data_IF_053477404867
#
_entry.id   IF_053477404867
#
_cell.length_a   1.000
_cell.length_b   1.000
_cell.length_c   1.000
_cell.angle_alpha   90.00
_cell.angle_beta   90.00
_cell.angle_gamma   90.00
#
_symmetry.space_group_name_H-M   'P 1'
#
loop_
_entity.id
_entity.type
_entity.pdbx_description
1 polymer ?
#
# COMPACT_ATOMS: atom_id res chain seq x y z
N UNK A 1 -45.15 4.75 27.16
CA UNK A 1 -44.96 3.51 27.62
C UNK A 1 -43.38 3.20 26.79
N UNK A 2 -42.37 3.01 27.64
CA UNK A 2 -41.17 3.57 28.16
C UNK A 2 -39.76 2.87 26.80
N UNK A 3 -39.06 3.77 26.15
CA UNK A 3 -38.18 3.85 25.22
C UNK A 3 -36.99 3.91 26.23
N UNK A 4 -36.75 2.86 27.10
CA UNK A 4 -35.05 2.99 27.79
C UNK A 4 -34.48 1.51 28.17
N UNK A 5 -33.19 1.64 27.49
CA UNK A 5 -32.01 0.72 27.55
C UNK A 5 -32.10 -0.05 26.50
N UNK A 6 -30.98 0.50 25.00
CA UNK A 6 -30.23 -0.07 25.05
C UNK A 6 -29.07 0.12 25.75
N UNK A 7 -28.35 -0.75 26.23
CA UNK A 7 -27.57 -0.43 27.03
C UNK A 7 -26.56 -0.32 26.39
N UNK A 8 -25.59 0.55 27.02
CA UNK A 8 -24.15 1.26 26.63
C UNK A 8 -22.87 0.32 26.09
N UNK A 9 -23.53 -1.05 26.61
CA UNK A 9 -21.99 -2.47 26.41
C UNK A 9 -23.04 -2.52 25.02
N UNK A 10 -24.32 -2.52 24.17
CA UNK A 10 -24.39 -2.96 22.73
C UNK A 10 -23.90 -2.32 21.85
N UNK A 11 -23.47 -0.48 21.83
CA UNK A 11 -23.20 0.20 21.13
C UNK A 11 -21.47 0.21 21.59
N UNK A 12 -20.73 -0.57 22.56
CA UNK A 12 -19.49 -0.54 22.73
C UNK A 12 -19.03 -2.09 21.79
N UNK A 13 -19.69 -2.74 22.20
CA UNK A 13 -20.04 -4.18 21.57
C UNK A 13 -20.01 -4.10 19.60
N UNK A 14 -20.80 -2.62 19.03
CA UNK A 14 -21.06 -2.03 18.02
C UNK A 14 -19.74 -1.71 17.33
N UNK A 15 -19.53 -1.33 18.25
CA UNK A 15 -18.14 -0.38 18.16
C UNK A 15 -16.85 -1.61 18.21
N UNK A 16 -16.42 -2.59 19.38
CA UNK A 16 -15.52 -3.84 19.08
C UNK A 16 -15.45 -4.41 17.85
N UNK A 17 -17.02 -4.92 17.63
CA UNK A 17 -17.57 -5.75 16.44
C UNK A 17 -16.65 -5.63 15.32
N UNK A 18 -16.34 -4.16 14.77
CA UNK A 18 -16.34 -3.16 13.65
C UNK A 18 -15.01 -2.77 13.95
N UNK A 19 -13.95 -2.95 15.13
CA UNK A 19 -12.54 -2.96 15.30
C UNK A 19 -11.80 -4.37 14.93
N UNK A 20 -12.27 -5.71 15.52
CA UNK A 20 -12.37 -6.74 15.26
C UNK A 20 -12.12 -7.16 14.07
N UNK A 21 -13.04 -6.71 12.99
CA UNK A 21 -13.12 -7.14 11.48
C UNK A 21 -12.39 -6.26 10.51
N UNK A 22 -11.12 -5.39 11.39
CA UNK A 22 -10.16 -5.01 10.52
C UNK A 22 -8.90 -4.91 11.50
N UNK A 23 -8.71 -6.18 11.29
CA UNK A 23 -7.37 -6.83 11.16
C UNK A 23 -6.79 -6.28 10.56
N UNK A 24 -5.86 -5.22 10.24
CA UNK A 24 -4.78 -4.82 9.14
C UNK A 24 -4.08 -5.76 9.13
N UNK A 25 -4.36 -6.84 7.83
CA UNK A 25 -3.62 -7.78 7.56
C UNK A 25 -1.74 -7.18 7.18
N UNK A 26 -1.03 -7.64 8.46
CA UNK A 26 0.04 -7.06 8.35
C UNK A 26 0.66 -7.06 7.18
N UNK A 27 1.11 -5.76 6.21
CA UNK A 27 1.69 -6.04 4.99
C UNK A 27 3.08 -6.12 5.02
N UNK A 28 3.90 -6.89 4.65
CA UNK A 28 5.46 -6.87 4.56
C UNK A 28 5.60 -6.46 3.46
N UNK A 29 6.57 -5.13 3.88
CA UNK A 29 7.38 -4.18 2.75
C UNK A 29 8.67 -5.31 2.63
N UNK A 30 8.86 -5.42 1.37
CA UNK A 30 10.15 -6.08 0.60
C UNK A 30 10.44 -5.63 -0.63
N UNK A 31 11.76 -5.82 -0.63
CA UNK A 31 12.35 -5.28 -2.14
C UNK A 31 11.66 -6.92 -3.19
N UNK A 32 11.27 -6.79 -3.82
CA UNK A 32 11.11 -7.60 -4.88
C UNK A 32 11.91 -7.47 -6.15
N UNK A 33 12.51 -8.85 -6.26
CA UNK A 33 13.39 -9.12 -7.00
C UNK A 33 13.51 -10.30 -7.77
N UNK A 34 14.45 -11.12 -9.00
CA UNK A 34 14.75 -12.32 -9.41
C UNK A 34 15.60 -12.63 -9.23
N UNK A 35 16.55 -11.70 -8.39
CA UNK A 35 17.75 -12.53 -7.65
C UNK A 35 18.06 -11.80 -6.46
N UNK A 36 18.80 -12.40 -5.44
CA UNK A 36 19.20 -11.58 -4.30
C UNK A 36 20.01 -10.48 -3.97
N UNK A 37 19.56 -9.65 -3.72
CA UNK A 37 20.46 -7.92 -4.27
C UNK A 37 21.14 -8.12 -2.86
N UNK A 38 20.88 -7.80 -1.62
CA UNK A 38 21.54 -7.68 -0.27
C UNK A 38 21.04 -8.81 0.85
N UNK A 39 21.71 -9.03 1.47
CA UNK A 39 21.39 -9.91 3.16
C UNK A 39 20.71 -8.94 3.87
N UNK A 40 21.26 -7.26 3.66
CA UNK A 40 20.27 -6.46 4.68
C UNK A 40 19.12 -5.87 4.53
N UNK A 41 18.74 -6.35 3.04
CA UNK A 41 17.09 -5.73 3.11
C UNK A 41 16.50 -6.43 3.03
N UNK A 42 14.77 -6.47 3.33
CA UNK A 42 14.07 -7.83 3.41
C UNK A 42 13.56 -7.37 1.71
N UNK A 43 14.07 -8.71 1.24
CA UNK A 43 13.40 -8.83 0.00
C UNK A 43 12.19 -10.35 -0.08
N UNK A 44 11.67 -10.10 -1.70
CA UNK A 44 10.45 -11.17 -2.33
C UNK A 44 11.48 -11.61 -2.98
N UNK A 45 12.00 -12.78 -3.13
CA UNK A 45 12.94 -13.31 -4.36
C UNK A 45 12.45 -14.41 -5.06
N UNK A 46 12.39 -14.70 -6.41
CA UNK A 46 11.67 -15.14 -7.03
C UNK A 46 12.43 -16.60 -7.62
N UNK A 47 12.29 -17.71 -6.86
CA UNK A 47 13.13 -19.06 -7.38
C UNK A 47 12.22 -19.44 -8.64
N UNK A 48 12.97 -20.88 -8.94
CA UNK A 48 12.27 -21.55 -9.68
C UNK A 48 10.85 -22.11 -8.87
N UNK A 49 11.08 -22.93 -7.85
CA UNK A 49 9.75 -23.51 -7.77
C UNK A 49 9.06 -22.76 -6.43
N UNK A 50 9.73 -21.58 -5.81
CA UNK A 50 9.86 -21.32 -5.05
C UNK A 50 9.51 -19.62 -4.56
N UNK A 51 8.88 -18.79 -4.01
CA UNK A 51 9.05 -17.51 -3.48
C UNK A 51 10.09 -17.80 -2.07
N UNK A 52 10.74 -17.00 -2.62
CA UNK A 52 11.76 -16.98 -0.55
C UNK A 52 11.21 -15.86 -0.43
N UNK A 53 11.03 -15.79 1.24
CA UNK A 53 11.05 -14.04 1.38
C UNK A 53 12.42 -14.06 2.56
N UNK A 54 13.21 -13.40 2.09
CA UNK A 54 14.42 -12.96 3.35
C UNK A 54 14.15 -11.99 3.76
N UNK A 55 14.18 -12.27 5.48
CA UNK A 55 14.36 -11.15 6.24
C UNK A 55 15.40 -10.98 6.67
N UNK A 56 15.85 -9.60 7.64
CA UNK A 56 17.09 -9.43 8.25
C UNK A 56 17.63 -10.25 9.65
N UNK A 57 16.87 -11.22 9.88
CA UNK A 57 16.36 -12.19 11.05
C UNK A 57 17.23 -13.52 10.65
N UNK A 58 17.69 -13.70 9.05
CA UNK A 58 18.18 -14.83 8.37
C UNK A 58 17.41 -16.15 8.65
N UNK A 59 16.11 -15.44 8.83
CA UNK A 59 15.12 -17.20 8.87
C UNK A 59 14.54 -16.58 7.19
N UNK A 60 14.68 -17.46 6.42
CA UNK A 60 13.99 -17.49 5.34
C UNK A 60 12.96 -18.40 5.04
N UNK A 61 11.71 -17.54 4.39
CA UNK A 61 10.19 -18.13 4.61
C UNK A 61 10.18 -18.82 3.05
N UNK A 62 9.92 -19.44 2.49
CA UNK A 62 9.64 -20.17 1.05
C UNK A 62 8.05 -20.66 1.10
N UNK A 63 7.86 -19.91 -0.11
CA UNK A 63 6.05 -19.94 -0.37
C UNK A 63 6.29 -21.20 -1.92
N UNK A 64 6.22 -22.13 -1.51
CA UNK A 64 6.24 -23.11 -2.78
C UNK A 64 4.83 -23.06 -3.82
N UNK A 65 5.49 -22.64 -5.15
CA UNK A 65 4.62 -22.19 -6.06
C UNK A 65 3.16 -23.73 -6.42
N UNK A 66 3.50 -24.46 -5.88
CA UNK A 66 2.53 -25.92 -6.04
C UNK A 66 1.17 -25.21 -4.88
N UNK A 67 1.53 -24.78 -3.97
CA UNK A 67 0.77 -24.08 -2.98
C UNK A 67 -0.51 -22.85 -3.07
N UNK A 68 0.15 -21.95 -4.02
CA UNK A 68 -0.44 -20.93 -4.25
C UNK A 68 -1.38 -21.38 -5.33
N UNK A 69 -2.65 -20.79 -4.68
CA UNK A 69 -4.32 -20.53 -5.74
C UNK A 69 -4.49 -19.77 -6.52
N UNK A 70 -3.85 -18.15 -6.04
CA UNK A 70 -4.61 -17.19 -6.43
C UNK A 70 -3.35 -15.67 -6.22
N UNK A 71 -2.97 -14.76 -7.25
CA UNK A 71 -2.47 -13.89 -7.20
C UNK A 71 -2.56 -12.63 -7.41
N UNK A 72 -2.82 -11.76 -6.27
CA UNK A 72 -3.82 -10.08 -7.01
C UNK A 72 -2.71 -9.05 -7.11
N UNK A 73 -2.55 -8.45 -7.95
CA UNK A 73 -1.66 -7.11 -7.63
C UNK A 73 -2.37 -5.58 -7.95
N UNK A 74 -2.05 -4.50 -7.15
CA UNK A 74 -3.01 -3.38 -6.66
C UNK A 74 -1.32 -2.25 -7.36
N UNK A 75 -1.67 -1.57 -7.50
CA UNK A 75 -0.91 -0.31 -7.14
C UNK A 75 -1.42 0.97 -5.64
N UNK A 76 -0.28 0.71 -5.11
CA UNK A 76 -0.80 1.78 -3.81
C UNK A 76 0.11 3.39 -3.94
N UNK A 77 -0.63 4.12 -3.73
CA UNK A 77 -0.03 5.74 -2.93
C UNK A 77 0.21 5.61 -1.72
N UNK A 78 1.45 6.06 -1.29
CA UNK A 78 1.92 6.84 -0.17
C UNK A 78 2.57 8.35 -0.22
N UNK A 79 2.44 9.14 0.89
CA UNK A 79 2.55 10.15 1.52
C UNK A 79 3.83 10.11 1.73
N UNK A 80 4.91 10.45 0.84
CA UNK A 80 6.56 10.51 1.10
C UNK A 80 6.87 12.12 1.51
N UNK A 81 7.28 12.38 2.87
CA UNK A 81 7.88 13.24 3.53
C UNK A 81 9.36 13.14 3.65
N UNK A 82 10.88 13.47 3.08
CA UNK A 82 12.14 13.48 3.41
C UNK A 82 12.09 14.02 4.99
N UNK A 83 11.52 15.02 5.58
CA UNK A 83 11.09 15.33 6.77
C UNK A 83 10.68 14.56 7.65
N UNK A 84 11.18 13.95 8.71
CA UNK A 84 10.95 12.46 9.90
C UNK A 84 9.40 13.51 10.65
N UNK A 85 9.64 14.38 10.45
CA UNK A 85 8.42 15.20 11.67
C UNK A 85 7.07 14.47 11.21
N UNK A 86 6.97 14.30 9.56
CA UNK A 86 5.59 14.07 9.27
C UNK A 86 5.03 13.07 9.54
N UNK A 87 6.04 11.80 9.30
CA UNK A 87 5.78 10.20 9.84
C UNK A 87 5.31 10.02 11.18
N UNK A 88 6.07 10.95 12.13
CA UNK A 88 5.74 10.88 13.76
C UNK A 88 4.23 11.44 13.82
N UNK A 89 4.69 12.72 13.54
CA UNK A 89 3.02 13.58 14.33
C UNK A 89 2.44 13.96 13.00
N UNK A 90 2.11 12.64 12.34
CA UNK A 90 1.15 13.12 11.26
C UNK A 90 0.48 14.49 10.39
N UNK A 91 -1.09 14.93 11.19
CA UNK A 91 -1.33 15.94 10.58
C UNK A 91 -0.84 17.60 10.87
N UNK A 92 -0.55 17.04 12.29
CA UNK A 92 -0.03 18.51 12.99
C UNK A 92 1.14 18.83 12.08
N UNK A 93 2.10 18.10 12.13
CA UNK A 93 3.56 17.74 11.23
C UNK A 93 3.31 18.77 10.09
N UNK A 94 2.61 18.01 9.03
CA UNK A 94 2.48 18.86 7.94
C UNK A 94 2.02 20.26 7.73
N UNK A 95 1.13 20.60 9.12
CA UNK A 95 0.58 22.24 9.20
C UNK A 95 1.99 22.78 9.67
N UNK A 96 2.54 22.28 10.65
CA UNK A 96 3.89 22.99 11.40
C UNK A 96 4.92 23.50 10.09
N UNK A 97 5.04 22.67 9.37
CA UNK A 97 6.15 22.61 8.30
C UNK A 97 5.50 23.25 6.92
N UNK A 98 4.13 23.49 6.66
CA UNK A 98 4.01 24.06 5.69
C UNK A 98 3.82 25.66 6.02
N UNK A 99 4.14 26.16 7.25
CA UNK A 99 3.78 27.27 7.98
C UNK A 99 5.42 27.83 7.78
N UNK A 100 6.33 27.31 7.56
CA UNK A 100 7.73 27.22 7.30
C UNK A 100 8.43 27.32 5.80
N UNK A 101 6.88 27.22 4.99
CA UNK A 101 7.85 27.22 3.46
C UNK A 101 9.05 26.12 3.07
N UNK A 102 9.27 25.59 3.83
CA UNK A 102 10.01 24.00 3.52
C UNK A 102 9.41 23.48 3.46
N UNK A 103 8.20 22.59 2.74
CA UNK A 103 7.33 21.87 2.69
C UNK A 103 7.07 21.47 1.39
N UNK A 104 7.91 20.33 1.15
CA UNK A 104 7.11 18.97 -0.02
C UNK A 104 6.94 18.22 -0.03
N UNK A 105 5.43 17.75 -0.46
CA UNK A 105 4.69 16.78 -0.30
C UNK A 105 5.27 15.82 -2.12
N UNK A 106 5.90 14.95 -1.57
CA UNK A 106 5.73 13.87 -2.57
C UNK A 106 4.91 12.49 -2.36
N UNK A 107 4.12 12.25 -3.59
CA UNK A 107 3.57 11.15 -3.51
C UNK A 107 4.49 9.64 -4.57
N UNK A 108 4.61 9.01 -3.18
CA UNK A 108 5.57 7.41 -4.04
C UNK A 108 4.09 6.80 -4.70
N UNK A 109 4.45 5.63 -5.08
CA UNK A 109 3.60 4.39 -5.76
C UNK A 109 4.56 3.73 -5.50
N UNK A 110 3.43 2.11 -5.22
CA UNK A 110 3.98 1.27 -4.56
C UNK A 110 3.43 -0.45 -5.49
N UNK A 111 3.50 -1.34 -5.12
CA UNK A 111 3.29 -2.51 -5.42
C UNK A 111 2.55 -3.12 -4.41
N UNK A 112 1.19 -3.13 -4.18
CA UNK A 112 0.89 -4.42 -3.36
C UNK A 112 0.20 -5.57 -3.86
N UNK A 113 0.81 -6.48 -3.80
CA UNK A 113 1.33 -8.28 -3.82
C UNK A 113 0.25 -8.39 -3.36
N UNK A 114 -1.02 -9.65 -3.56
CA UNK A 114 -1.46 -10.27 -2.32
C UNK A 114 -1.40 -11.86 -2.93
N UNK A 115 -0.72 -12.70 -1.70
CA UNK A 115 -0.84 -14.38 -2.37
C UNK A 115 -1.33 -15.21 -2.04
N UNK A 116 -2.36 -15.49 -1.86
CA UNK A 116 -3.71 -16.91 -1.33
C UNK A 116 -2.81 -18.34 -1.76
N UNK A 117 -2.77 -18.73 -0.57
CA UNK A 117 -2.36 -20.27 -0.89
C UNK A 117 -3.14 -21.20 -0.17
N UNK A 118 -2.99 -22.53 0.00
CA UNK A 118 -3.44 -23.38 0.65
C UNK A 118 -3.28 -23.80 2.24
N UNK A 119 -2.23 -22.87 2.92
CA UNK A 119 -2.04 -22.56 3.91
C UNK A 119 -2.05 -21.52 5.05
N UNK A 120 -2.33 -19.90 3.93
CA UNK A 120 -2.83 -19.03 4.47
C UNK A 120 -2.28 -17.88 3.43
N UNK A 121 -2.71 -16.78 3.80
CA UNK A 121 -2.18 -15.61 2.58
C UNK A 121 -1.27 -14.42 3.36
N UNK A 122 -0.17 -14.08 2.23
CA UNK A 122 0.64 -13.26 2.51
C UNK A 122 0.30 -11.85 1.35
N UNK A 123 0.37 -11.02 1.98
CA UNK A 123 0.63 -9.73 1.67
C UNK A 123 1.40 -9.09 1.56
N UNK A 124 2.26 -8.85 0.45
CA UNK A 124 3.49 -8.18 0.35
C UNK A 124 3.00 -6.07 0.00
N UNK A 125 3.93 -5.12 0.21
CA UNK A 125 3.78 -3.64 -0.76
C UNK A 125 5.55 -3.86 -0.91
N UNK A 126 5.85 -3.09 -2.47
CA UNK A 126 6.96 -3.18 -2.52
C UNK A 126 7.62 -2.10 -1.99
N UNK A 127 9.05 -2.13 -1.84
CA UNK A 127 9.65 -0.84 -1.21
C UNK A 127 9.56 0.74 -2.40
N UNK A 128 9.33 0.29 -3.95
CA UNK A 128 9.37 1.03 -4.92
C UNK A 128 8.76 0.40 -5.99
N UNK A 129 8.41 1.24 -7.22
CA UNK A 129 7.70 0.53 -8.47
C UNK A 129 8.78 0.52 -9.72
N UNK A 130 10.03 0.49 -9.45
CA UNK A 130 11.50 0.81 -10.32
C UNK A 130 11.11 -0.90 -11.12
N UNK A 131 12.70 -0.86 -11.94
CA UNK A 131 12.90 -2.00 -12.53
C UNK A 131 13.04 -2.95 -12.02
N UNK A 132 13.27 -3.30 -10.85
CA UNK A 132 13.47 -4.86 -10.63
C UNK A 132 11.99 -5.12 -9.82
N UNK A 133 11.30 -4.50 -9.45
CA UNK A 133 9.82 -4.46 -8.98
C UNK A 133 9.10 -4.71 -10.43
N UNK A 134 9.19 -4.37 -11.47
CA UNK A 134 8.23 -4.36 -12.96
C UNK A 134 8.96 -5.93 -13.50
N UNK A 135 10.40 -6.14 -13.30
CA UNK A 135 11.08 -7.67 -13.90
C UNK A 135 10.91 -8.53 -13.12
N UNK A 136 10.72 -8.22 -11.76
CA UNK A 136 9.58 -9.45 -10.93
C UNK A 136 8.13 -10.07 -11.30
N UNK A 137 7.50 -8.83 -11.37
CA UNK A 137 6.04 -8.86 -11.90
C UNK A 137 5.47 -9.36 -12.81
N UNK A 138 6.62 -9.22 -14.13
CA UNK A 138 6.46 -9.75 -15.16
C UNK A 138 6.95 -11.32 -15.15
N UNK A 139 8.12 -11.45 -14.59
CA UNK A 139 8.79 -12.95 -14.75
C UNK A 139 7.49 -13.69 -13.91
N UNK A 140 7.30 -13.39 -12.37
CA UNK A 140 6.05 -14.15 -11.86
C UNK A 140 4.52 -13.72 -12.13
N UNK A 141 4.52 -13.20 -13.25
CA UNK A 141 3.02 -13.17 -14.36
C UNK A 141 3.39 -14.68 -15.64
N UNK A 142 4.48 -14.62 -16.01
CA UNK A 142 4.49 -15.59 -17.06
C UNK A 142 4.34 -16.21 -16.06
N UNK A 143 4.68 -17.35 -15.18
CA UNK A 143 4.32 -18.71 -14.59
C UNK A 143 3.32 -18.59 -14.05
N UNK A 144 2.80 -17.76 -13.30
CA UNK A 144 1.10 -17.08 -12.62
C UNK A 144 0.18 -16.43 -13.66
N UNK A 145 -1.22 -16.37 -13.91
CA UNK A 145 -2.23 -15.89 -14.06
C UNK A 145 -2.69 -14.66 -13.33
N UNK A 146 -1.81 -13.21 -13.12
CA UNK A 146 -2.08 -12.48 -12.10
C UNK A 146 -3.55 -11.22 -12.35
N UNK A 147 -3.95 -11.60 -10.89
CA UNK A 147 -5.07 -10.65 -11.16
C UNK A 147 -4.56 -9.48 -10.89
N UNK A 148 -4.77 -8.20 -11.98
CA UNK A 148 -4.68 -7.26 -12.75
C UNK A 148 -6.27 -6.17 -13.18
N UNK A 149 -6.40 -5.87 -11.82
CA UNK A 149 -8.16 -4.98 -12.32
C UNK A 149 -7.33 -3.99 -12.84
N UNK A 150 -6.35 -2.92 -12.96
CA UNK A 150 -6.28 -1.97 -12.98
C UNK A 150 -4.60 -1.79 -14.25
N UNK A 151 -4.40 -3.09 -14.78
CA UNK A 151 -3.57 -3.12 -16.27
C UNK A 151 -2.01 -2.54 -15.72
N UNK A 152 -1.73 -3.32 -14.35
CA UNK A 152 -0.02 -2.62 -14.48
C UNK A 152 0.84 -3.18 -14.81
N UNK A 153 0.27 -4.74 -14.93
CA UNK A 153 1.24 -5.65 -15.91
C UNK A 153 1.51 -5.13 -17.46
N UNK A 154 0.59 -4.38 -18.31
CA UNK A 154 0.62 -3.58 -19.29
C UNK A 154 1.64 -2.77 -19.44
N UNK A 155 1.53 -1.43 -18.25
CA UNK A 155 2.39 -0.75 -18.03
C UNK A 155 3.68 -1.52 -17.88
N UNK A 156 3.97 -1.99 -17.26
CA UNK A 156 5.06 -2.60 -16.59
C UNK A 156 5.77 -2.91 -17.75
N UNK A 157 5.38 -3.42 -19.34
CA UNK A 157 5.50 -4.13 -20.29
C UNK A 157 5.59 -3.00 -21.22
N UNK A 158 5.48 -1.86 -21.06
CA UNK A 158 5.22 -0.79 -21.96
C UNK A 158 5.82 0.29 -22.06
N UNK A 159 6.57 0.76 -20.51
CA UNK A 159 6.65 2.15 -19.77
C UNK A 159 8.39 1.57 -18.97
N UNK A 160 8.68 2.89 -19.02
CA UNK A 160 9.52 3.01 -18.11
C UNK A 160 9.24 3.04 -16.68
N UNK A 161 9.84 3.01 -15.58
CA UNK A 161 9.44 3.69 -14.61
C UNK A 161 9.37 4.70 -14.42
N UNK A 162 9.93 5.95 -15.03
CA UNK A 162 9.00 7.69 -15.15
C UNK A 162 8.12 7.55 -15.97
N UNK A 163 7.86 7.00 -16.94
CA UNK A 163 6.49 6.73 -17.27
C UNK A 163 5.58 6.22 -16.85
N UNK A 164 5.71 5.00 -15.58
CA UNK A 164 4.76 4.54 -14.89
C UNK A 164 4.16 5.46 -13.91
N UNK A 165 5.71 6.06 -13.18
CA UNK A 165 5.25 7.62 -12.49
C UNK A 165 4.42 8.68 -12.64
N UNK A 166 4.57 9.32 -14.04
CA UNK A 166 3.62 10.55 -14.52
C UNK A 166 2.18 9.69 -14.61
N UNK A 167 2.52 8.44 -15.27
CA UNK A 167 0.89 8.32 -15.04
C UNK A 167 0.39 7.76 -14.16
N UNK A 168 0.65 7.33 -12.85
CA UNK A 168 0.55 7.08 -12.21
C UNK A 168 -0.41 8.43 -11.32
N UNK A 169 0.42 9.26 -11.63
CA UNK A 169 0.50 11.11 -11.05
C UNK A 169 -0.41 11.46 -11.76
N UNK A 170 -0.82 11.59 -13.10
CA UNK A 170 -2.13 12.01 -13.59
C UNK A 170 -3.43 10.68 -13.35
N UNK A 171 -3.17 10.10 -13.55
CA UNK A 171 -4.60 8.77 -13.51
C UNK A 171 -4.72 8.36 -12.00
N UNK A 172 -3.71 7.77 -11.02
CA UNK A 172 -4.15 7.44 -9.79
C UNK A 172 -5.28 7.98 -9.06
N UNK A 173 -5.53 8.97 -9.02
CA UNK A 173 -7.25 9.36 -8.28
C UNK A 173 -8.05 8.54 -9.30
N UNK A 174 -8.28 8.63 -10.36
CA UNK A 174 -9.15 8.03 -10.88
C UNK A 174 -8.96 6.44 -11.07
N UNK A 175 -8.33 5.96 -10.71
CA UNK A 175 -7.92 4.70 -10.50
C UNK A 175 -8.95 4.30 -8.95
N UNK A 176 -7.84 5.00 -8.27
CA UNK A 176 -8.71 5.00 -7.02
C UNK A 176 -10.09 5.03 -6.30
N UNK A 177 -10.58 6.21 -6.73
CA UNK A 177 -12.04 6.19 -7.38
C UNK A 177 -13.00 4.75 -7.80
N UNK A 178 -12.31 4.35 -9.06
CA UNK A 178 -12.97 3.32 -9.66
C UNK A 178 -12.83 1.37 -8.81
N UNK A 179 -11.72 1.75 -8.48
CA UNK A 179 -11.13 0.30 -7.59
C UNK A 179 -11.25 0.18 -6.86
N UNK A 180 -11.42 1.61 -5.72
CA UNK A 180 -11.78 1.59 -4.35
C UNK A 180 -10.54 1.52 -3.73
N UNK A 181 -9.40 2.13 -4.27
CA UNK A 181 -8.03 1.79 -3.70
C UNK A 181 -7.88 3.10 -2.83
N UNK A 182 -6.65 3.14 -1.56
CA UNK A 182 -6.04 4.18 -1.09
C UNK A 182 -6.00 5.30 -1.86
N UNK A 183 -6.77 6.75 -1.40
CA UNK A 183 -5.66 7.75 -2.01
C UNK A 183 -5.58 9.14 -0.47
N UNK A 184 -4.38 8.43 -0.46
CA UNK A 184 -4.10 9.70 0.74
C UNK A 184 -4.35 11.06 0.55
N UNK A 185 -4.17 11.34 -1.07
CA UNK A 185 -4.28 13.08 -1.54
C UNK A 185 -5.40 13.04 -1.35
N UNK A 186 -6.97 12.18 -1.54
CA UNK A 186 -8.11 12.64 -1.64
C UNK A 186 -8.09 13.26 0.12
N UNK A 187 -7.68 12.17 0.98
CA UNK A 187 -7.79 12.41 2.52
C UNK A 187 -7.00 13.62 2.80
N UNK A 188 -6.10 14.17 2.31
CA UNK A 188 -4.96 15.18 2.22
C UNK A 188 -5.89 16.62 2.14
N UNK A 189 -5.98 16.62 0.83
CA UNK A 189 -7.08 17.48 0.13
C UNK A 189 -8.73 18.30 1.00
N UNK A 190 -9.29 16.82 1.45
CA UNK A 190 -10.66 16.62 2.45
C UNK A 190 -10.44 17.62 3.44
N UNK A 191 -9.47 17.18 4.39
CA UNK A 191 -8.93 17.81 5.51
C UNK A 191 -8.31 19.03 5.30
N UNK A 192 -7.84 19.63 4.15
CA UNK A 192 -7.01 21.03 3.79
C UNK A 192 -9.23 22.09 3.43
N UNK A 193 -10.04 21.85 2.94
CA UNK A 193 -10.84 21.96 2.84
C UNK A 193 -11.48 21.96 4.22
N UNK A 194 -11.64 21.21 5.05
CA UNK A 194 -12.65 21.02 6.63
C UNK A 194 -11.86 22.51 6.73
N UNK A 195 -10.22 22.44 7.25
CA UNK A 195 -9.81 23.79 7.88
C UNK A 195 -10.21 25.03 7.22
N UNK A 196 -10.03 25.00 6.17
CA UNK A 196 -10.41 26.86 5.51
C UNK A 196 -11.75 26.78 5.81
N UNK A 197 -12.69 25.79 5.52
CA UNK A 197 -14.08 25.96 6.55
C UNK A 197 -13.86 26.63 8.00
N UNK A 198 -13.02 25.60 8.42
CA UNK A 198 -13.45 26.19 10.28
C UNK A 198 -12.34 27.51 10.58
N UNK A 199 -11.31 28.45 9.78
CA UNK A 199 -11.01 29.52 9.54
C UNK A 199 -12.49 30.42 9.16
N UNK A 200 -12.88 30.73 8.53
CA UNK A 200 -13.98 31.28 7.72
C UNK A 200 -15.23 31.35 8.80
N UNK A 201 -15.12 30.44 9.16
CA UNK A 201 -16.36 30.62 10.40
C UNK A 201 -16.11 31.58 11.83
N UNK A 202 -14.57 31.67 11.70
CA UNK A 202 -14.67 32.35 13.12
C UNK A 202 -14.30 33.95 12.83
N UNK A 203 -14.14 34.03 11.54
CA UNK A 203 -14.10 35.80 11.20
C UNK A 203 -16.07 36.37 11.21
#
# INVERSE_FOLDING_TARGET
MTIHNLKFFDVINLFFKKEVFAMEEKRIKAQFSVTSISDDVQQLILNEDVLVIKNESNVDITIPFSSINNIKILPVNRIYNPSVGLLKDGFKGFMSHRNSGKFSIYFNYFVDLNIYTNTGNYFFESSDIEENTSKFILKLNDIFKIEDDVNLITLFQTKSTNEIKDYMDKHYKDLAKTYNLENPRTTLDDSMVRLAKKKIKKH
#
